data_IF_359927994290
#
_entry.id   IF_359927994290
#
_cell.length_a   1.000
_cell.length_b   1.000
_cell.length_c   1.000
_cell.angle_alpha   90.00
_cell.angle_beta   90.00
_cell.angle_gamma   90.00
#
_symmetry.space_group_name_H-M   'P 1'
#
loop_
_entity.id
_entity.type
_entity.pdbx_description
1 polymer ?
#
# COMPACT_ATOMS: atom_id res chain seq x y z
N UNK A 1 22.76 29.05 1.01
CA UNK A 1 23.10 28.58 2.20
C UNK A 1 24.38 27.42 2.47
N UNK A 2 25.44 27.65 2.96
CA UNK A 2 26.83 26.80 2.76
C UNK A 2 26.38 25.42 2.79
N UNK A 3 26.64 24.69 2.03
CA UNK A 3 26.78 23.08 1.82
C UNK A 3 27.89 22.78 3.17
N UNK A 4 27.45 21.40 3.44
CA UNK A 4 28.25 20.49 4.27
C UNK A 4 29.84 20.61 3.92
N UNK A 5 30.43 20.95 4.79
CA UNK A 5 31.80 20.57 4.21
C UNK A 5 31.66 18.87 3.79
N UNK A 6 32.71 18.76 2.55
CA UNK A 6 32.70 17.60 1.50
C UNK A 6 32.91 16.56 2.55
N UNK A 7 33.75 16.59 3.67
CA UNK A 7 33.89 15.16 4.31
C UNK A 7 32.61 14.98 5.02
N UNK A 8 32.01 15.66 5.86
CA UNK A 8 30.62 15.79 6.14
C UNK A 8 29.55 14.98 5.49
N UNK A 9 29.34 15.79 4.13
CA UNK A 9 28.68 15.37 3.25
C UNK A 9 28.48 13.55 3.04
N UNK A 10 29.98 13.28 2.63
CA UNK A 10 30.46 11.95 2.67
C UNK A 10 30.26 11.19 3.99
N UNK A 11 30.37 11.58 5.06
CA UNK A 11 29.70 10.60 6.11
C UNK A 11 28.18 10.38 6.15
N UNK A 12 27.49 11.71 6.06
CA UNK A 12 26.21 11.44 5.75
C UNK A 12 25.60 10.41 4.54
N UNK A 13 25.58 10.87 3.50
CA UNK A 13 25.87 9.39 2.30
C UNK A 13 26.36 8.21 2.59
N UNK A 14 27.49 8.21 3.31
CA UNK A 14 27.89 6.75 3.97
C UNK A 14 26.83 6.07 4.93
N UNK A 15 26.61 6.79 5.91
CA UNK A 15 25.51 6.42 6.62
C UNK A 15 24.06 6.28 6.17
N UNK A 16 23.79 6.96 5.23
CA UNK A 16 22.56 6.77 4.63
C UNK A 16 22.40 5.55 3.68
N UNK A 17 23.55 5.55 2.86
CA UNK A 17 23.77 4.34 2.15
C UNK A 17 23.53 2.90 3.03
N UNK A 18 24.21 3.01 4.27
CA UNK A 18 24.24 1.72 5.26
C UNK A 18 22.75 1.51 5.65
N UNK A 19 22.13 2.55 5.83
CA UNK A 19 20.94 2.61 6.82
C UNK A 19 19.89 1.99 5.07
N UNK A 20 20.38 2.79 4.22
CA UNK A 20 19.29 1.87 3.07
C UNK A 20 19.34 0.33 2.53
N UNK A 21 20.63 -0.39 2.67
CA UNK A 21 21.03 -1.64 2.77
C UNK A 21 20.20 -2.42 3.43
N UNK A 22 19.95 -2.23 4.83
CA UNK A 22 19.03 -2.85 5.67
C UNK A 22 17.89 -3.35 5.23
N UNK A 23 16.62 -4.06 5.65
CA UNK A 23 15.54 -4.55 5.19
C UNK A 23 14.87 -3.75 6.06
N UNK A 24 14.23 -2.37 5.95
CA UNK A 24 13.46 -1.64 5.55
C UNK A 24 12.21 -1.11 5.05
N UNK A 25 11.30 -1.00 5.88
CA UNK A 25 9.91 -0.86 5.02
C UNK A 25 10.01 0.92 3.61
N UNK A 26 9.37 0.42 2.73
CA UNK A 26 9.28 1.92 2.09
C UNK A 26 9.51 3.52 2.62
N UNK A 27 8.61 3.50 3.57
CA UNK A 27 8.04 4.72 4.63
C UNK A 27 9.57 4.98 5.13
N UNK A 28 10.47 4.19 5.85
CA UNK A 28 11.22 4.20 6.58
C UNK A 28 12.50 5.24 5.61
N UNK A 29 12.83 4.36 4.26
CA UNK A 29 13.68 4.62 3.41
C UNK A 29 13.55 5.53 2.81
N UNK A 30 12.24 6.47 2.59
CA UNK A 30 12.02 7.11 2.10
C UNK A 30 12.08 8.43 3.31
N UNK A 31 11.80 8.25 4.18
CA UNK A 31 12.21 9.45 5.51
C UNK A 31 13.35 9.52 5.59
N UNK A 32 14.50 8.45 5.56
CA UNK A 32 15.57 8.62 5.87
C UNK A 32 16.81 9.44 4.42
N UNK A 33 15.74 9.21 3.56
CA UNK A 33 16.36 9.97 2.32
C UNK A 33 15.75 11.66 2.34
N UNK A 34 14.91 11.83 2.55
CA UNK A 34 14.15 13.50 3.31
C UNK A 34 15.05 14.09 3.93
N UNK A 35 15.38 13.33 5.26
CA UNK A 35 16.30 13.61 5.93
C UNK A 35 17.72 14.29 5.60
N UNK A 36 18.13 12.91 5.14
CA UNK A 36 19.52 13.08 4.23
C UNK A 36 19.40 14.40 3.54
N UNK A 37 18.69 14.83 2.49
CA UNK A 37 18.52 15.68 1.83
C UNK A 37 18.37 17.05 2.48
N UNK A 38 17.74 17.25 3.50
CA UNK A 38 17.47 18.65 4.15
C UNK A 38 19.08 19.26 4.75
N UNK A 39 19.53 17.66 6.00
CA UNK A 39 20.86 17.74 6.48
C UNK A 39 22.16 18.37 5.18
N UNK A 40 22.46 17.61 4.35
CA UNK A 40 22.76 17.40 3.03
C UNK A 40 22.99 19.39 2.82
N UNK A 41 22.29 19.67 2.05
CA UNK A 41 21.52 20.65 1.40
C UNK A 41 21.72 21.90 1.93
N UNK A 42 21.29 22.00 3.24
CA UNK A 42 20.84 22.90 4.37
C UNK A 42 19.60 23.75 4.06
N UNK A 43 19.16 22.51 3.21
CA UNK A 43 17.37 23.05 2.70
C UNK A 43 16.39 23.31 3.85
N UNK A 44 15.68 24.01 3.71
CA UNK A 44 14.55 23.77 4.91
C UNK A 44 13.05 22.88 4.55
N UNK A 45 13.32 21.98 3.85
CA UNK A 45 12.32 21.22 3.59
C UNK A 45 12.66 20.48 2.40
N UNK A 46 11.95 19.02 2.35
CA UNK A 46 12.23 18.13 1.46
C UNK A 46 11.27 17.52 1.51
N UNK A 47 11.15 16.74 0.20
CA UNK A 47 10.24 16.14 -0.55
C UNK A 47 10.34 14.73 -1.45
N UNK A 48 9.75 13.48 -0.95
CA UNK A 48 10.01 12.79 -2.23
C UNK A 48 8.33 12.27 -2.59
N UNK A 49 8.18 12.31 -3.96
CA UNK A 49 6.97 11.62 -4.43
C UNK A 49 7.23 10.68 -5.28
N UNK A 50 6.69 9.35 -5.29
CA UNK A 50 6.41 8.71 -6.05
C UNK A 50 5.48 8.46 -7.32
N UNK A 51 5.36 7.99 -8.20
CA UNK A 51 4.34 7.60 -9.00
C UNK A 51 3.59 6.40 -8.67
N UNK A 52 2.38 6.48 -8.82
CA UNK A 52 0.89 5.43 -8.46
C UNK A 52 1.17 4.23 -9.67
N UNK A 53 0.56 3.25 -9.17
CA UNK A 53 0.46 1.99 -10.36
C UNK A 53 -0.33 2.26 -11.39
N UNK A 54 -0.52 3.70 -11.81
CA UNK A 54 -1.09 4.14 -13.45
C UNK A 54 -0.31 5.12 -13.50
N UNK A 55 0.66 5.60 -13.04
CA UNK A 55 1.31 6.96 -13.58
C UNK A 55 0.76 7.94 -13.58
N UNK A 56 -0.27 7.99 -13.27
CA UNK A 56 -1.60 9.21 -13.18
C UNK A 56 -1.11 10.06 -12.55
N UNK A 57 -0.41 9.89 -11.35
CA UNK A 57 -0.29 10.90 -9.84
C UNK A 57 1.27 10.33 -9.23
N UNK A 58 1.71 11.31 -8.87
CA UNK A 58 2.59 11.84 -7.86
C UNK A 58 2.19 11.66 -6.63
N UNK A 59 2.22 10.50 -6.22
CA UNK A 59 1.68 10.75 -4.57
C UNK A 59 3.07 10.72 -3.50
N UNK A 60 2.90 11.59 -2.41
CA UNK A 60 3.38 11.81 -1.65
C UNK A 60 4.03 10.50 -0.66
N UNK A 61 5.06 10.53 -0.90
CA UNK A 61 5.74 9.64 -0.15
C UNK A 61 6.03 9.67 1.20
N UNK A 62 7.63 10.92 1.33
CA UNK A 62 8.36 11.31 2.86
C UNK A 62 8.01 12.95 2.61
N UNK A 63 8.29 13.11 3.70
CA UNK A 63 8.57 14.45 3.70
C UNK A 63 9.36 14.99 4.96
N UNK A 64 10.78 15.77 5.26
CA UNK A 64 11.30 16.50 6.33
C UNK A 64 11.64 17.91 6.36
N UNK A 65 11.52 18.39 7.52
CA UNK A 65 11.82 19.98 7.56
C UNK A 65 10.43 20.41 7.41
N UNK A 66 10.50 21.59 7.36
CA UNK A 66 9.11 22.69 7.11
C UNK A 66 8.10 21.97 6.70
N UNK A 67 6.97 22.48 7.51
CA UNK A 67 5.79 21.99 6.46
C UNK A 67 5.63 20.45 6.60
N UNK A 68 6.43 19.67 7.49
CA UNK A 68 5.94 18.58 7.37
C UNK A 68 4.40 18.06 7.98
N UNK A 69 3.50 18.67 8.56
CA UNK A 69 2.62 18.41 9.42
C UNK A 69 1.01 19.38 8.34
N UNK A 70 2.03 19.87 7.23
CA UNK A 70 0.66 20.74 6.15
C UNK A 70 0.24 19.01 5.36
N UNK A 71 -0.74 19.85 5.12
CA UNK A 71 -1.87 18.51 3.98
C UNK A 71 -0.88 18.33 2.85
N UNK A 72 -0.33 16.87 2.26
CA UNK A 72 0.13 16.75 1.33
C UNK A 72 -0.62 17.11 0.03
N UNK A 73 0.47 17.71 -0.93
CA UNK A 73 -0.41 17.91 -2.14
C UNK A 73 -0.38 17.25 -3.26
N UNK A 74 -1.02 15.81 -3.74
CA UNK A 74 -0.59 15.21 -4.91
C UNK A 74 -0.18 16.15 -6.07
N UNK A 75 0.19 15.53 -7.29
CA UNK A 75 0.79 16.28 -8.44
C UNK A 75 0.14 15.22 -9.75
N UNK A 76 0.11 15.98 -11.00
CA UNK A 76 0.23 15.05 -11.90
C UNK A 76 1.25 15.12 -12.97
N UNK A 77 1.71 14.14 -13.65
CA UNK A 77 3.00 13.99 -14.23
C UNK A 77 2.55 15.34 -15.10
N UNK A 78 3.93 16.25 -15.11
CA UNK A 78 3.30 17.56 -16.34
C UNK A 78 2.89 18.99 -15.32
N UNK A 79 2.85 18.79 -14.01
CA UNK A 79 1.78 19.34 -13.44
C UNK A 79 3.11 20.08 -12.46
N UNK A 80 3.20 21.40 -12.67
CA UNK A 80 4.11 22.05 -11.52
C UNK A 80 5.67 21.55 -11.98
N UNK A 81 6.71 22.21 -11.03
CA UNK A 81 8.00 21.78 -11.57
C UNK A 81 8.52 20.19 -11.26
N UNK A 82 7.73 19.64 -10.23
CA UNK A 82 7.91 18.24 -9.64
C UNK A 82 7.09 17.28 -10.71
N UNK A 83 6.03 17.74 -11.01
CA UNK A 83 6.01 17.18 -12.51
C UNK A 83 6.01 17.27 -13.99
N UNK A 84 6.47 17.72 -13.74
CA UNK A 84 7.66 18.33 -15.06
C UNK A 84 9.16 17.79 -15.30
N UNK A 85 9.26 17.69 -13.78
CA UNK A 85 10.76 17.04 -14.00
C UNK A 85 10.80 15.55 -14.21
N UNK A 86 9.22 14.91 -14.05
CA UNK A 86 8.99 13.79 -13.95
C UNK A 86 8.78 13.15 -15.13
N UNK A 87 8.07 14.27 -16.35
CA UNK A 87 7.53 14.18 -17.16
C UNK A 87 9.02 14.11 -18.51
N UNK A 88 9.05 15.33 -18.55
CA UNK A 88 10.89 16.24 -19.20
C UNK A 88 11.90 15.08 -18.53
N UNK A 89 11.97 14.01 -17.83
CA UNK A 89 12.81 13.16 -17.63
C UNK A 89 14.34 13.59 -16.96
N UNK A 90 14.18 15.37 -16.74
CA UNK A 90 15.47 15.64 -16.27
C UNK A 90 15.24 16.34 -14.87
N UNK A 91 16.30 16.84 -14.68
CA UNK A 91 16.90 18.02 -12.73
C UNK A 91 16.23 19.09 -13.89
N UNK A 92 15.43 19.70 -12.66
CA UNK A 92 14.84 21.25 -13.00
C UNK A 92 15.16 22.01 -11.65
N UNK A 93 15.71 23.06 -11.85
CA UNK A 93 16.49 23.99 -10.76
C UNK A 93 15.42 25.33 -10.82
N UNK A 94 14.90 25.58 -9.88
CA UNK A 94 14.28 27.21 -9.92
C UNK A 94 14.89 28.24 -8.58
N UNK A 95 15.65 29.21 -9.41
CA UNK A 95 16.56 29.95 -8.51
C UNK A 95 15.67 30.79 -7.67
N UNK A 96 14.40 30.83 -8.15
CA UNK A 96 13.38 32.00 -7.64
C UNK A 96 12.16 31.43 -8.50
N UNK A 97 11.37 31.68 -7.47
CA UNK A 97 10.04 30.23 -7.34
C UNK A 97 8.96 31.88 -8.16
N UNK A 98 9.12 33.06 -7.60
CA UNK A 98 8.24 34.16 -7.58
C UNK A 98 8.42 35.10 -9.17
N UNK A 99 9.64 33.98 -9.92
CA UNK A 99 9.90 34.32 -11.37
C UNK A 99 9.06 33.11 -12.15
N UNK A 100 9.21 32.17 -11.97
CA UNK A 100 8.98 30.87 -12.56
C UNK A 100 7.46 30.40 -12.85
N UNK A 101 7.12 30.56 -13.60
CA UNK A 101 5.44 30.27 -14.04
C UNK A 101 5.01 28.54 -13.93
N UNK A 102 6.28 28.23 -13.70
CA UNK A 102 5.91 26.30 -13.29
C UNK A 102 5.74 26.09 -11.89
N UNK A 103 5.97 27.06 -11.13
CA UNK A 103 5.53 26.67 -9.41
C UNK A 103 4.27 26.77 -9.37
N UNK A 104 3.55 25.86 -9.00
CA UNK A 104 2.36 25.70 -8.48
C UNK A 104 2.85 25.81 -6.72
N UNK A 105 1.96 26.89 -6.38
CA UNK A 105 1.89 26.58 -4.66
C UNK A 105 0.76 26.30 -4.13
N UNK A 106 1.34 25.42 -2.91
CA UNK A 106 0.42 24.62 -2.13
C UNK A 106 -0.42 25.26 -1.59
N UNK A 107 -2.10 25.16 -1.49
CA UNK A 107 -3.14 25.89 -0.76
C UNK A 107 -2.85 25.42 0.85
N UNK A 108 -2.23 24.68 1.20
CA UNK A 108 -2.33 24.91 3.01
C UNK A 108 -0.95 25.33 3.21
N UNK A 109 0.38 25.77 2.47
CA UNK A 109 1.86 25.53 2.69
C UNK A 109 1.55 26.79 4.06
N UNK A 110 2.17 26.29 4.86
CA UNK A 110 2.71 27.31 5.96
C UNK A 110 4.10 27.50 5.77
N UNK A 111 5.21 27.37 5.00
CA UNK A 111 6.21 28.01 5.02
C UNK A 111 6.62 28.45 3.70
N UNK A 112 7.51 29.26 3.69
CA UNK A 112 7.83 29.84 2.33
C UNK A 112 8.76 29.00 1.54
N UNK A 113 8.42 29.49 -0.11
CA UNK A 113 9.59 28.85 -0.52
C UNK A 113 9.72 29.73 -1.46
N UNK A 114 11.37 29.96 -1.82
CA UNK A 114 12.11 31.09 -2.56
C UNK A 114 12.57 30.60 -3.58
N UNK A 115 13.53 29.19 -3.67
CA UNK A 115 13.82 28.50 -4.48
C UNK A 115 13.99 26.94 -4.06
N UNK A 116 13.93 25.99 -5.51
CA UNK A 116 13.58 24.74 -5.32
C UNK A 116 14.56 24.00 -6.56
N UNK A 117 15.04 22.90 -6.34
CA UNK A 117 15.90 21.64 -7.05
C UNK A 117 14.86 20.85 -6.45
N UNK A 118 14.58 19.84 -8.06
CA UNK A 118 13.79 18.69 -8.58
C UNK A 118 14.70 17.78 -9.01
N UNK A 119 15.10 16.53 -8.55
CA UNK A 119 16.12 15.22 -9.25
C UNK A 119 15.00 14.16 -9.15
N UNK A 120 14.94 13.87 -10.48
CA UNK A 120 14.27 12.55 -11.00
C UNK A 120 14.55 11.40 -10.43
N UNK A 121 13.80 10.57 -9.96
CA UNK A 121 14.45 9.17 -9.51
C UNK A 121 14.37 8.09 -10.32
N UNK A 122 15.05 7.26 -10.71
CA UNK A 122 15.52 6.45 -11.46
C UNK A 122 15.18 4.90 -11.35
N UNK A 123 14.40 4.08 -11.96
CA UNK A 123 14.81 2.58 -11.64
C UNK A 123 14.46 2.24 -13.43
N UNK A 124 15.27 1.14 -13.17
CA UNK A 124 15.38 0.66 -14.73
C UNK A 124 15.18 1.02 -16.28
N UNK A 125 15.86 2.11 -16.09
CA UNK A 125 15.97 3.29 -17.32
C UNK A 125 14.81 3.98 -17.37
N UNK A 126 13.62 4.01 -16.61
CA UNK A 126 12.08 4.40 -15.96
C UNK A 126 12.45 5.74 -14.79
N UNK A 127 11.88 6.89 -14.95
CA UNK A 127 11.43 7.95 -14.20
C UNK A 127 10.27 6.93 -13.13
N UNK A 128 10.41 6.65 -11.85
CA UNK A 128 9.34 6.46 -10.68
C UNK A 128 8.86 7.13 -10.27
N UNK A 129 9.58 8.61 -9.68
CA UNK A 129 9.08 9.55 -8.79
C UNK A 129 10.24 10.73 -9.13
N UNK A 130 10.36 11.65 -7.90
CA UNK A 130 11.25 12.88 -7.56
C UNK A 130 11.37 13.32 -6.48
N UNK A 131 12.29 13.43 -6.18
CA UNK A 131 12.91 14.03 -4.87
C UNK A 131 13.16 15.55 -4.85
N UNK A 132 13.02 16.52 -4.15
CA UNK A 132 12.87 18.02 -4.56
C UNK A 132 13.20 18.30 -3.02
N UNK A 133 13.34 19.75 -2.91
CA UNK A 133 14.47 20.52 -1.43
C UNK A 133 13.60 21.80 -2.04
N UNK A 134 13.44 22.69 -1.16
CA UNK A 134 13.09 23.79 -1.32
C UNK A 134 13.93 24.60 0.13
N UNK A 135 14.34 26.19 -0.47
CA UNK A 135 14.25 26.98 0.64
C UNK A 135 14.36 28.34 0.54
N UNK A 136 13.81 28.91 1.79
CA UNK A 136 12.91 30.19 1.85
C UNK A 136 13.61 31.25 1.18
N UNK A 137 14.98 31.30 0.64
CA UNK A 137 15.53 32.26 0.09
C UNK A 137 15.70 32.18 -1.54
N UNK A 138 15.46 33.06 -2.29
CA UNK A 138 15.97 32.95 -3.65
C UNK A 138 17.49 32.62 -3.95
N UNK A 139 17.67 31.64 -4.58
CA UNK A 139 19.18 31.08 -4.71
C UNK A 139 19.90 30.94 -4.08
N UNK A 140 18.89 29.97 -3.32
CA UNK A 140 19.72 29.11 -2.02
C UNK A 140 21.09 28.12 -2.49
N UNK A 141 20.70 27.65 -3.52
CA UNK A 141 21.72 26.42 -3.91
C UNK A 141 21.91 27.00 -4.48
N UNK A 142 23.64 26.40 -4.76
CA UNK A 142 24.79 26.21 -5.66
C UNK A 142 24.84 25.49 -6.44
N UNK A 143 25.80 24.99 -7.58
CA UNK A 143 26.00 24.17 -8.35
C UNK A 143 26.53 22.95 -7.33
N UNK A 144 27.34 23.05 -6.53
CA UNK A 144 27.71 22.04 -5.51
C UNK A 144 26.04 21.30 -4.98
N UNK A 145 25.45 22.15 -4.55
CA UNK A 145 24.23 21.88 -3.73
C UNK A 145 23.46 21.02 -5.14
N UNK A 146 23.47 21.39 -6.24
CA UNK A 146 22.51 20.77 -7.36
C UNK A 146 23.34 19.46 -7.68
N UNK A 147 24.53 19.05 -7.19
CA UNK A 147 25.19 18.10 -7.83
C UNK A 147 25.24 16.75 -6.47
N UNK A 148 25.15 17.50 -5.23
CA UNK A 148 25.36 16.57 -3.86
C UNK A 148 23.57 16.30 -4.44
N UNK A 149 22.24 16.76 -4.33
CA UNK A 149 21.00 16.23 -4.71
C UNK A 149 21.04 15.32 -5.89
N UNK A 150 21.49 15.42 -6.99
CA UNK A 150 21.91 14.35 -7.91
C UNK A 150 22.35 13.14 -7.51
N UNK A 151 23.50 13.07 -7.01
CA UNK A 151 23.74 12.19 -6.54
C UNK A 151 23.10 11.45 -5.48
N UNK A 152 22.68 11.87 -4.34
CA UNK A 152 21.33 11.61 -3.47
C UNK A 152 20.23 11.04 -4.00
N UNK A 153 20.00 11.25 -5.12
CA UNK A 153 18.60 10.58 -6.14
C UNK A 153 18.95 9.66 -6.68
N UNK A 154 20.25 9.58 -7.33
CA UNK A 154 21.01 8.76 -8.12
C UNK A 154 21.33 7.63 -6.74
N UNK A 155 21.29 7.40 -5.71
CA UNK A 155 22.01 6.38 -5.09
C UNK A 155 20.79 6.15 -3.77
N UNK A 156 19.83 6.65 -3.89
CA UNK A 156 18.69 6.37 -3.25
C UNK A 156 17.44 5.66 -4.47
N UNK A 157 17.75 5.81 -5.22
CA UNK A 157 16.50 5.35 -6.13
C UNK A 157 16.72 3.89 -6.10
N UNK A 158 17.57 2.65 -6.49
CA UNK A 158 17.69 1.53 -6.33
C UNK A 158 17.30 0.99 -4.96
N UNK A 159 17.54 1.36 -3.75
CA UNK A 159 16.74 1.24 -2.82
C UNK A 159 15.61 1.14 -2.53
N UNK A 160 14.94 2.09 -3.11
CA UNK A 160 13.90 2.97 -2.90
C UNK A 160 12.99 1.85 -3.59
N UNK A 161 13.03 1.88 -4.96
CA UNK A 161 12.63 0.84 -5.87
C UNK A 161 12.17 -0.68 -5.38
N UNK A 162 13.55 -1.59 -5.12
CA UNK A 162 13.69 -2.78 -4.14
C UNK A 162 12.69 -2.34 -3.23
N UNK A 163 12.53 -1.60 -2.05
CA UNK A 163 11.56 -1.46 -1.33
C UNK A 163 10.09 -1.21 -1.39
N UNK A 164 10.07 -0.65 -2.78
CA UNK A 164 8.83 -0.35 -3.33
C UNK A 164 8.17 -1.94 -4.07
N UNK A 165 9.13 -2.71 -4.92
CA UNK A 165 8.66 -3.35 -5.46
C UNK A 165 8.27 -4.71 -4.54
N UNK A 166 8.74 -4.63 -3.41
CA UNK A 166 8.84 -5.72 -1.96
C UNK A 166 7.24 -5.25 -1.71
N UNK A 167 7.11 -4.08 -1.28
CA UNK A 167 5.77 -3.90 -0.90
C UNK A 167 4.61 -3.90 -1.79
N UNK A 168 4.49 -3.98 -3.21
CA UNK A 168 3.99 -3.99 -3.98
C UNK A 168 3.38 -5.71 -4.22
N UNK A 169 5.10 -6.01 -3.88
CA UNK A 169 4.78 -8.19 -4.00
C UNK A 169 3.97 -8.43 -2.65
N UNK A 170 3.91 -7.51 -1.38
CA UNK A 170 3.31 -7.89 -0.12
C UNK A 170 2.04 -7.53 0.46
N UNK A 171 1.85 -6.15 -0.76
CA UNK A 171 0.47 -5.38 0.09
C UNK A 171 -0.27 -5.61 -1.22
N UNK A 172 -1.65 -5.28 -1.33
CA UNK A 172 -2.24 -4.60 -2.09
C UNK A 172 -2.69 -3.08 -1.97
N UNK A 173 -2.37 -2.24 -2.89
CA UNK A 173 -2.06 -0.69 -2.72
C UNK A 173 -3.29 -0.05 -2.82
N UNK A 174 -4.60 -0.86 -3.07
CA UNK A 174 -5.84 -0.19 -3.44
C UNK A 174 -6.08 -0.01 -1.50
N UNK A 175 -5.96 -1.52 -0.87
CA UNK A 175 -6.58 -1.67 0.20
C UNK A 175 -5.80 -1.60 1.72
N UNK A 176 -4.61 -2.23 1.17
CA UNK A 176 -3.06 -2.10 2.10
C UNK A 176 -3.49 -3.77 2.87
N UNK A 177 -4.45 -4.81 2.25
CA UNK A 177 -4.24 -5.99 3.02
C UNK A 177 -2.96 -6.92 2.22
N UNK A 178 -2.93 -7.86 2.65
CA UNK A 178 -1.57 -8.44 2.28
C UNK A 178 -1.82 -9.03 0.47
N UNK A 179 -0.97 -9.01 -0.20
CA UNK A 179 -1.15 -9.30 -1.91
C UNK A 179 -1.65 -11.10 -1.88
N UNK A 180 -2.60 -11.36 -2.69
CA UNK A 180 -3.08 -12.72 -3.21
C UNK A 180 -1.37 -13.52 -3.26
N UNK A 181 -0.33 -13.17 -3.72
CA UNK A 181 1.16 -13.43 -3.80
C UNK A 181 1.49 -14.10 -2.43
N UNK A 182 0.89 -13.54 -1.22
CA UNK A 182 1.66 -13.72 0.09
C UNK A 182 0.49 -14.85 0.89
N UNK A 183 -0.50 -15.07 0.06
CA UNK A 183 -1.91 -15.84 0.48
C UNK A 183 -0.92 -17.59 1.16
N UNK A 184 -0.49 -18.02 0.12
CA UNK A 184 -0.70 -19.38 0.16
C UNK A 184 0.90 -19.69 0.91
N UNK A 185 2.07 -18.77 0.70
CA UNK A 185 3.16 -18.73 1.80
C UNK A 185 2.89 -18.25 3.28
N UNK A 186 1.87 -17.28 3.27
CA UNK A 186 1.67 -16.98 5.27
C UNK A 186 0.79 -18.16 5.58
N UNK A 187 -0.30 -19.16 4.49
CA UNK A 187 -0.93 -20.12 5.05
C UNK A 187 0.15 -21.07 5.64
N UNK A 188 1.27 -21.31 4.65
CA UNK A 188 2.15 -22.78 5.01
C UNK A 188 2.99 -22.03 6.39
N UNK A 189 3.44 -21.08 6.53
CA UNK A 189 4.10 -20.65 7.19
C UNK A 189 3.61 -20.95 8.92
N UNK A 190 1.99 -20.20 9.34
CA UNK A 190 0.96 -20.46 10.38
C UNK A 190 0.38 -22.47 10.26
N UNK A 191 0.33 -22.70 9.48
CA UNK A 191 0.38 -24.11 9.31
C UNK A 191 1.87 -25.08 10.00
N UNK A 192 3.04 -24.88 9.29
CA UNK A 192 4.03 -24.86 10.05
C UNK A 192 4.37 -24.64 11.94
N UNK A 193 3.90 -23.88 12.25
CA UNK A 193 3.85 -23.06 13.36
C UNK A 193 2.94 -23.88 14.58
N UNK A 194 1.50 -24.46 13.98
CA UNK A 194 0.60 -25.13 14.35
C UNK A 194 0.79 -26.30 14.74
N UNK A 195 1.42 -26.75 13.60
CA UNK A 195 1.90 -28.22 13.55
C UNK A 195 2.78 -28.25 14.94
N UNK A 196 4.36 -28.05 14.59
CA UNK A 196 4.71 -27.60 16.05
C UNK A 196 4.54 -27.64 17.11
N UNK A 197 3.37 -26.80 17.65
CA UNK A 197 2.67 -26.28 18.99
C UNK A 197 1.07 -27.03 19.23
N UNK A 198 1.41 -27.32 18.74
CA UNK A 198 -0.30 -28.22 18.45
C UNK A 198 -1.57 -27.16 18.44
N UNK A 199 -1.45 -26.05 18.16
CA UNK A 199 -2.15 -25.06 17.84
C UNK A 199 -3.49 -25.10 16.54
N UNK A 200 -4.16 -24.66 16.57
CA UNK A 200 -5.35 -24.53 15.55
C UNK A 200 -5.01 -23.45 14.57
N UNK A 201 -5.36 -23.51 13.38
CA UNK A 201 -5.29 -22.06 12.18
C UNK A 201 -6.69 -22.53 11.44
N UNK A 202 -7.33 -21.37 11.51
CA UNK A 202 -8.60 -21.15 10.86
C UNK A 202 -8.41 -20.13 9.47
N UNK A 203 -9.00 -20.32 8.62
CA UNK A 203 -9.43 -19.43 6.98
C UNK A 203 -10.74 -19.12 6.97
N UNK A 204 -10.63 -17.80 7.11
CA UNK A 204 -12.04 -17.30 6.75
C UNK A 204 -11.79 -16.73 4.98
N UNK A 205 -12.66 -17.22 4.08
CA UNK A 205 -12.56 -16.82 3.06
C UNK A 205 -13.99 -16.06 3.28
N UNK A 206 -14.21 -14.20 2.59
CA UNK A 206 -15.25 -13.13 2.47
C UNK A 206 -15.08 -12.62 1.03
N UNK A 207 -16.59 -12.68 0.62
CA UNK A 207 -16.86 -11.82 -0.53
C UNK A 207 -17.90 -11.16 -0.09
N UNK A 208 -17.74 -9.82 -0.90
CA UNK A 208 -18.63 -8.38 -1.23
C UNK A 208 -20.24 -8.97 -1.78
N UNK A 209 -20.99 -9.25 -1.30
CA UNK A 209 -22.11 -9.34 -1.82
C UNK A 209 -22.37 -8.41 -2.73
N UNK A 210 -23.01 -9.11 -4.04
CA UNK A 210 -23.60 -7.89 -5.20
C UNK A 210 -22.39 -6.48 -5.33
N UNK A 211 -21.31 -6.96 -5.28
CA UNK A 211 -20.01 -5.81 -5.69
C UNK A 211 -19.97 -5.28 -7.04
N UNK A 212 -19.85 -6.21 -7.97
CA UNK A 212 -20.41 -5.50 -9.05
C UNK A 212 -21.65 -4.46 -9.55
N UNK A 213 -22.95 -5.00 -8.78
CA UNK A 213 -23.84 -3.47 -9.54
C UNK A 213 -23.22 -2.08 -8.36
N UNK A 214 -22.11 -1.94 -7.56
CA UNK A 214 -21.67 -0.65 -7.07
C UNK A 214 -20.67 -0.21 -8.91
N UNK A 215 -20.08 -1.01 -8.72
CA UNK A 215 -19.26 -0.52 -10.32
C UNK A 215 -20.01 -0.12 -11.13
N UNK A 216 -20.43 -0.91 -11.78
CA UNK A 216 -22.11 -0.64 -12.87
C UNK A 216 -23.00 0.42 -12.59
N UNK A 217 -22.83 0.92 -11.27
CA UNK A 217 -24.25 1.40 -11.06
C UNK A 217 -23.43 3.39 -10.30
N UNK A 218 -22.26 2.84 -9.88
CA UNK A 218 -21.63 4.27 -9.45
C UNK A 218 -20.33 4.41 -9.97
N UNK A 219 -19.63 3.73 -10.73
CA UNK A 219 -18.57 3.61 -11.59
C UNK A 219 -17.03 3.14 -10.35
N UNK A 220 -15.68 2.26 -11.17
CA UNK A 220 -14.98 1.85 -10.37
C UNK A 220 -14.44 2.87 -9.05
N UNK A 221 -14.05 3.87 -9.19
CA UNK A 221 -13.50 4.97 -8.28
C UNK A 221 -14.58 4.68 -7.18
N UNK A 222 -15.81 4.29 -7.13
CA UNK A 222 -16.64 4.34 -5.97
C UNK A 222 -16.48 2.68 -5.17
N UNK A 223 -16.58 2.30 -6.25
CA UNK A 223 -16.09 0.14 -5.87
C UNK A 223 -14.97 0.36 -4.81
N UNK A 224 -13.83 1.11 -5.46
CA UNK A 224 -12.38 1.06 -4.59
C UNK A 224 -12.67 1.60 -3.63
N UNK A 225 -13.73 2.34 -3.26
CA UNK A 225 -13.54 3.89 -2.11
C UNK A 225 -14.30 2.55 -1.41
N UNK A 226 -15.55 1.37 -1.29
CA UNK A 226 -15.74 0.60 -0.67
C UNK A 226 -15.01 -0.44 -0.12
N UNK A 227 -14.04 -0.82 -1.18
CA UNK A 227 -13.56 -2.22 -0.89
C UNK A 227 -11.88 -1.43 0.10
N UNK A 228 -11.85 -0.47 0.13
CA UNK A 228 -11.06 0.51 0.94
C UNK A 228 -11.58 0.29 2.55
N UNK A 229 -12.69 0.90 2.22
CA UNK A 229 -13.54 0.93 3.79
C UNK A 229 -14.07 -0.36 4.28
N UNK A 230 -14.43 -1.17 3.53
CA UNK A 230 -14.52 -2.97 4.06
C UNK A 230 -13.25 -3.38 4.12
N UNK A 231 -12.18 -3.32 4.00
CA UNK A 231 -10.74 -3.48 4.54
C UNK A 231 -10.61 -3.81 5.96
N UNK A 232 -10.24 -1.69 6.12
CA UNK A 232 -10.30 -0.79 6.97
C UNK A 232 -11.33 -1.15 8.30
N UNK A 233 -12.81 -1.89 7.73
CA UNK A 233 -13.91 -2.05 8.90
C UNK A 233 -13.30 -3.65 9.07
N UNK A 234 -12.58 -4.54 8.52
CA UNK A 234 -12.20 -6.01 8.69
C UNK A 234 -11.12 -6.05 10.23
N UNK A 235 -10.42 -4.82 9.42
CA UNK A 235 -9.04 -4.26 10.51
C UNK A 235 -9.43 -4.10 11.95
N UNK A 236 -10.45 -3.75 11.98
CA UNK A 236 -10.76 -2.72 13.35
C UNK A 236 -11.55 -3.67 14.12
N UNK A 237 -11.98 -5.28 13.43
CA UNK A 237 -12.75 -6.00 14.14
C UNK A 237 -11.80 -7.53 14.51
N UNK A 238 -10.61 -7.49 13.92
CA UNK A 238 -10.06 -8.76 13.90
C UNK A 238 -8.77 -8.47 14.99
N UNK A 239 -8.09 -9.43 15.21
CA UNK A 239 -6.48 -9.27 15.77
C UNK A 239 -5.57 -8.68 15.16
N UNK A 240 -4.36 -8.17 15.90
CA UNK A 240 -3.35 -7.51 15.21
C UNK A 240 -2.39 -9.09 14.56
N UNK A 241 -2.43 -10.00 15.11
CA UNK A 241 -1.98 -11.13 14.44
C UNK A 241 -2.46 -11.99 13.66
N UNK A 242 -4.07 -11.49 12.87
CA UNK A 242 -5.08 -12.35 12.07
C UNK A 242 -4.32 -11.37 10.82
N UNK A 243 -4.51 -11.99 9.77
CA UNK A 243 -3.52 -11.27 8.29
C UNK A 243 -4.63 -10.87 7.86
N UNK A 244 -5.18 -10.58 6.93
CA UNK A 244 -6.16 -9.75 5.71
C UNK A 244 -5.55 -9.77 4.50
N UNK A 245 -5.82 -11.04 4.02
CA UNK A 245 -5.16 -10.54 2.33
C UNK A 245 -6.40 -10.50 1.07
N UNK A 246 -6.32 -9.89 0.36
CA UNK A 246 -7.06 -9.37 -0.91
C UNK A 246 -6.96 -10.34 -1.32
N UNK A 247 -7.56 -11.70 -2.13
CA UNK A 247 -7.33 -12.81 -3.05
C UNK A 247 -7.31 -11.79 -4.74
N UNK A 248 -8.70 -11.09 -4.57
CA UNK A 248 -8.63 -10.39 -6.06
C UNK A 248 -9.72 -10.24 -6.22
N UNK A 249 -10.28 -8.85 -7.52
CA UNK A 249 -11.30 -8.26 -7.02
C UNK A 249 -12.26 -7.69 -5.66
N UNK A 250 -13.21 -8.62 -5.56
CA UNK A 250 -14.23 -8.24 -4.08
C UNK A 250 -13.68 -9.21 -2.85
N UNK A 251 -12.69 -10.19 -3.18
CA UNK A 251 -12.64 -11.08 -2.18
C UNK A 251 -11.58 -11.31 -1.38
N UNK A 252 -12.10 -11.37 -0.47
CA UNK A 252 -10.89 -11.58 0.39
C UNK A 252 -10.34 -12.54 1.33
N UNK A 253 -9.13 -13.14 2.22
CA UNK A 253 -9.03 -14.19 2.50
C UNK A 253 -8.37 -13.31 4.41
N UNK A 254 -9.07 -13.87 5.39
CA UNK A 254 -8.51 -13.60 6.60
C UNK A 254 -7.93 -14.70 7.56
N UNK A 255 -6.66 -14.78 7.84
CA UNK A 255 -6.02 -16.12 7.82
C UNK A 255 -5.82 -15.64 9.56
N UNK A 256 -6.17 -17.02 10.78
CA UNK A 256 -6.31 -16.76 11.68
C UNK A 256 -5.61 -17.83 12.65
N UNK A 257 -4.24 -17.12 13.01
CA UNK A 257 -3.35 -18.32 13.73
C UNK A 257 -3.99 -18.39 15.08
N UNK A 258 -3.66 -19.37 15.95
CA UNK A 258 -4.16 -20.21 16.94
C UNK A 258 -5.66 -20.26 17.56
N UNK A 259 -6.46 -19.94 16.37
CA UNK A 259 -7.74 -20.06 16.09
C UNK A 259 -8.69 -21.26 15.71
N UNK A 260 -9.35 -22.03 16.62
CA UNK A 260 -10.45 -22.76 16.41
C UNK A 260 -11.67 -22.63 15.59
N UNK A 261 -12.22 -23.25 15.14
CA UNK A 261 -13.73 -23.50 14.25
C UNK A 261 -14.33 -22.48 14.73
N UNK A 262 -14.83 -22.53 16.22
CA UNK A 262 -15.53 -21.97 17.40
C UNK A 262 -15.48 -20.33 17.48
N UNK A 263 -14.20 -20.19 17.51
CA UNK A 263 -13.55 -18.68 17.35
C UNK A 263 -13.28 -18.22 15.57
N UNK A 264 -13.27 -18.59 14.83
CA UNK A 264 -13.63 -18.24 13.37
C UNK A 264 -14.82 -18.22 13.26
N UNK A 265 -15.50 -18.92 13.35
CA UNK A 265 -17.18 -18.47 13.21
C UNK A 265 -17.78 -17.04 13.79
N UNK A 266 -17.59 -17.39 15.38
CA UNK A 266 -17.71 -16.16 15.89
C UNK A 266 -17.20 -14.87 15.64
N UNK A 267 -15.68 -14.79 14.77
CA UNK A 267 -15.01 -13.94 13.92
C UNK A 267 -15.78 -13.49 13.00
N UNK A 268 -16.52 -14.37 11.77
CA UNK A 268 -17.06 -14.08 10.91
C UNK A 268 -18.53 -13.28 10.99
N UNK A 269 -19.41 -14.03 12.04
CA UNK A 269 -20.68 -13.53 12.41
C UNK A 269 -20.16 -12.02 12.97
N UNK A 270 -19.33 -11.63 13.50
CA UNK A 270 -19.31 -10.47 14.09
C UNK A 270 -18.91 -9.17 12.95
N UNK A 271 -18.05 -10.29 11.81
CA UNK A 271 -17.86 -8.54 10.78
C UNK A 271 -19.14 -8.75 9.66
N UNK A 272 -19.80 -10.01 9.62
CA UNK A 272 -21.28 -10.10 8.95
C UNK A 272 -22.16 -8.89 9.59
N UNK A 273 -22.33 -9.01 10.89
CA UNK A 273 -23.46 -8.60 11.90
C UNK A 273 -22.86 -6.98 11.84
N UNK A 274 -21.99 -6.33 11.84
CA UNK A 274 -21.25 -5.14 11.59
C UNK A 274 -22.04 -4.86 9.70
N UNK A 275 -21.46 -5.12 8.71
CA UNK A 275 -21.58 -4.46 7.71
C UNK A 275 -23.02 -4.44 7.51
N UNK A 276 -24.20 -5.30 8.49
CA UNK A 276 -25.52 -5.47 8.24
C UNK A 276 -25.92 -4.29 9.18
N UNK A 277 -25.18 -4.23 10.38
CA UNK A 277 -26.11 -3.42 11.24
C UNK A 277 -25.40 -1.28 10.47
N UNK A 278 -24.12 -1.47 9.98
CA UNK A 278 -23.63 -0.46 9.77
C UNK A 278 -23.81 -0.11 8.70
N UNK A 279 -23.54 1.17 7.61
CA UNK A 279 -22.85 1.05 6.48
C UNK A 279 -21.28 1.80 6.72
N UNK A 280 -20.64 1.04 5.48
CA UNK A 280 -19.81 1.72 5.00
C UNK A 280 -19.42 3.31 4.75
N UNK A 281 -18.97 3.81 4.95
CA UNK A 281 -18.66 5.14 5.06
C UNK A 281 -17.64 5.30 4.23
N UNK A 282 -17.53 5.84 2.72
CA UNK A 282 -17.19 6.06 1.76
C UNK A 282 -17.54 7.64 1.21
N UNK A 283 -16.26 8.59 0.78
CA UNK A 283 -16.43 9.77 -0.43
C UNK A 283 -17.54 10.00 -0.46
N UNK A 284 -17.60 11.46 0.15
CA UNK A 284 -19.20 11.74 0.13
C UNK A 284 -20.65 11.15 -0.01
N UNK A 285 -20.57 9.57 0.58
CA UNK A 285 -21.82 8.94 0.66
C UNK A 285 -21.54 7.30 1.72
N UNK A 286 -22.51 6.58 2.47
CA UNK A 286 -22.27 6.09 3.03
C UNK A 286 -23.50 4.29 1.92
N UNK A 287 -22.76 3.51 2.17
CA UNK A 287 -23.06 1.97 1.32
C UNK A 287 -23.63 1.29 1.88
N UNK A 288 -24.95 0.69 2.12
CA UNK A 288 -25.07 -0.60 3.31
C UNK A 288 -24.37 -1.61 1.60
N UNK A 289 -23.55 -2.52 2.59
CA UNK A 289 -23.26 -4.06 2.12
C UNK A 289 -23.38 -4.79 2.94
N UNK A 290 -22.79 -6.22 2.30
CA UNK A 290 -23.28 -7.49 2.84
C UNK A 290 -22.21 -8.46 2.75
N UNK A 291 -21.92 -9.27 3.43
CA UNK A 291 -20.85 -10.23 2.67
C UNK A 291 -20.87 -11.60 3.26
N UNK A 292 -20.58 -12.43 1.99
CA UNK A 292 -20.88 -14.20 1.90
C UNK A 292 -19.42 -14.46 2.64
N UNK A 293 -19.32 -15.08 3.74
CA UNK A 293 -18.34 -16.13 4.84
C UNK A 293 -18.31 -17.27 4.56
N UNK A 294 -17.09 -18.13 4.39
CA UNK A 294 -17.10 -19.49 4.45
C UNK A 294 -15.64 -19.50 5.45
N UNK A 295 -15.68 -20.59 6.25
CA UNK A 295 -15.10 -20.97 7.33
C UNK A 295 -14.41 -22.26 6.99
N UNK A 296 -12.87 -22.23 7.51
CA UNK A 296 -12.12 -23.49 7.28
C UNK A 296 -11.29 -23.38 8.11
N UNK A 297 -11.00 -24.63 9.26
CA UNK A 297 -10.57 -25.15 10.25
C UNK A 297 -9.25 -26.09 9.78
N UNK A 298 -7.76 -26.14 9.93
CA UNK A 298 -6.98 -26.77 9.46
C UNK A 298 -7.39 -28.32 9.83
N UNK A 299 -7.45 -29.00 9.36
CA UNK A 299 -7.27 -30.49 9.74
C UNK A 299 -5.97 -31.16 10.12
N UNK A 300 -5.34 -30.76 10.44
CA UNK A 300 -3.68 -31.05 11.10
C UNK A 300 -2.69 -31.67 9.98
N UNK A 301 -3.26 -31.90 8.37
CA UNK A 301 -2.73 -32.96 7.37
C UNK A 301 -2.79 -32.22 5.80
N UNK A 302 -3.88 -31.35 5.87
CA UNK A 302 -4.32 -30.86 4.32
C UNK A 302 -3.23 -29.53 4.24
N UNK A 303 -2.77 -29.70 2.90
CA UNK A 303 -2.11 -28.75 2.85
C UNK A 303 -2.92 -26.89 2.48
N UNK A 304 -1.60 -25.83 2.19
CA UNK A 304 -2.42 -24.46 2.54
C UNK A 304 -3.73 -24.58 1.05
N UNK A 305 -3.79 -25.18 -0.05
CA UNK A 305 -4.18 -25.17 -0.79
C UNK A 305 -5.89 -25.52 -0.52
N UNK A 306 -5.67 -26.97 0.27
CA UNK A 306 -6.94 -27.58 0.24
C UNK A 306 -8.05 -27.04 1.28
N UNK A 307 -6.75 -26.53 2.62
CA UNK A 307 -7.39 -25.72 3.34
C UNK A 307 -8.65 -24.52 2.81
N UNK A 308 -8.03 -23.59 2.08
CA UNK A 308 -8.11 -22.72 1.26
C UNK A 308 -9.49 -23.21 0.35
N UNK A 309 -9.52 -24.03 -0.14
CA UNK A 309 -10.55 -24.57 -0.86
C UNK A 309 -11.69 -25.03 -0.55
N UNK A 310 -11.63 -25.34 0.90
CA UNK A 310 -12.78 -25.81 1.73
C UNK A 310 -13.33 -24.39 2.26
N UNK A 311 -12.62 -23.55 2.67
CA UNK A 311 -13.65 -22.23 2.86
C UNK A 311 -14.21 -22.05 1.45
N UNK A 312 -13.37 -21.74 0.27
CA UNK A 312 -14.28 -21.22 -0.83
C UNK A 312 -15.65 -21.42 -1.06
N UNK A 313 -15.35 -23.14 -1.43
CA UNK A 313 -16.58 -23.97 -0.99
C UNK A 313 -17.62 -23.44 -0.18
N UNK A 314 -17.35 -23.58 1.00
CA UNK A 314 -18.22 -22.91 2.06
C UNK A 314 -18.98 -21.61 2.11
N UNK A 315 -17.83 -20.63 1.56
CA UNK A 315 -18.38 -19.31 1.03
C UNK A 315 -19.25 -19.74 -0.28
N UNK A 316 -18.71 -20.05 -1.11
CA UNK A 316 -20.02 -20.33 -2.48
C UNK A 316 -21.25 -20.99 -1.51
N UNK A 317 -21.32 -21.78 -0.80
CA UNK A 317 -22.83 -22.19 0.00
C UNK A 317 -23.24 -21.24 0.80
N UNK A 318 -22.64 -20.27 1.43
CA UNK A 318 -23.18 -18.93 1.82
C UNK A 318 -24.04 -18.01 1.01
N UNK A 319 -23.28 -17.73 -0.52
CA UNK A 319 -23.70 -17.41 -1.69
C UNK A 319 -25.33 -18.31 -2.41
N UNK A 320 -25.22 -19.05 -2.32
CA UNK A 320 -26.27 -20.12 -2.43
C UNK A 320 -27.32 -20.08 -1.62
N UNK A 321 -26.87 -20.32 -0.55
CA UNK A 321 -28.09 -20.19 0.96
C UNK A 321 -28.43 -18.71 0.82
N UNK A 322 -28.44 -18.20 0.21
CA UNK A 322 -29.29 -16.33 0.08
C UNK A 322 -28.40 -15.16 0.61
N UNK A 323 -26.93 -15.51 0.47
CA UNK A 323 -26.10 -14.56 1.09
C UNK A 323 -25.75 -13.74 2.40
N UNK A 324 -25.35 -12.98 2.72
CA UNK A 324 -25.57 -12.19 4.22
C UNK A 324 -24.65 -13.42 5.25
N UNK A 325 -24.07 -14.19 4.89
CA UNK A 325 -24.36 -15.46 5.84
C UNK A 325 -23.01 -16.15 6.31
N UNK A 326 -22.82 -16.63 7.04
CA UNK A 326 -21.16 -17.30 7.68
C UNK A 326 -21.73 -18.40 7.68
N UNK A 327 -20.98 -19.51 6.77
CA UNK A 327 -21.19 -21.01 6.60
C UNK A 327 -19.67 -21.66 6.85
N UNK A 328 -19.35 -22.32 7.57
CA UNK A 328 -18.71 -23.18 8.44
C UNK A 328 -18.39 -24.90 7.62
N UNK A 329 -17.26 -24.93 7.14
CA UNK A 329 -16.50 -26.07 6.09
C UNK A 329 -16.59 -27.53 7.32
N UNK A 330 -17.44 -28.35 6.96
CA UNK A 330 -17.66 -29.23 7.96
C UNK A 330 -16.52 -30.36 7.07
N UNK A 331 -15.87 -30.93 7.88
CA UNK A 331 -14.64 -32.24 7.56
C UNK A 331 -15.05 -33.51 6.99
N UNK A 332 -16.65 -33.59 6.38
CA UNK A 332 -16.41 -34.67 5.53
C UNK A 332 -16.05 -35.34 4.89
N UNK A 333 -15.39 -36.32 4.75
CA UNK A 333 -14.91 -37.08 3.94
C UNK A 333 -15.81 -37.58 2.69
N UNK A 334 -15.62 -36.70 1.52
CA UNK A 334 -16.10 -37.30 0.06
C UNK A 334 -15.57 -36.10 -1.10
N UNK A 335 -14.49 -36.83 -1.57
CA UNK A 335 -14.18 -35.83 -2.39
C UNK A 335 -14.92 -36.55 -3.99
N UNK A 336 -16.26 -36.15 -3.90
CA UNK A 336 -16.81 -36.13 -5.70
C UNK A 336 -16.18 -35.02 -6.51
N UNK A 337 -14.71 -35.28 -6.92
CA UNK A 337 -14.64 -34.23 -8.17
C UNK A 337 -15.19 -34.24 -9.10
N UNK A 338 -16.22 -35.18 -9.36
CA UNK A 338 -17.04 -35.12 -10.77
C UNK A 338 -17.82 -33.87 -10.86
N UNK A 339 -17.99 -32.94 -10.40
CA UNK A 339 -18.69 -31.70 -10.47
C UNK A 339 -18.06 -31.05 -11.43
N UNK A 340 -17.10 -30.76 -10.97
CA UNK A 340 -16.07 -29.48 -12.16
C UNK A 340 -16.00 -29.75 -13.34
N UNK A 341 -16.67 -30.98 -13.99
CA UNK A 341 -16.33 -30.88 -15.78
C UNK A 341 -17.43 -30.83 -16.49
N UNK A 342 -18.00 -29.94 -16.02
CA UNK A 342 -19.46 -29.35 -17.24
C UNK A 342 -19.17 -27.65 -16.65
N UNK A 343 -18.58 -27.02 -17.47
CA UNK A 343 -18.41 -25.53 -17.23
C UNK A 343 -17.84 -24.71 -18.75
N UNK A 344 -17.11 -25.60 -19.76
CA UNK A 344 -16.83 -24.87 -20.87
C UNK A 344 -17.48 -25.73 -22.50
N UNK A 345 -18.83 -25.04 -22.69
CA UNK A 345 -18.97 -24.97 -23.69
C UNK A 345 -20.34 -24.24 -24.02
N UNK A 346 -20.36 -22.98 -24.27
CA UNK A 346 -21.56 -22.36 -25.48
C UNK A 346 -21.18 -20.83 -25.16
#
# INVERSE_FOLDING_TARGET
>A
VPALDPKEALVVLLDLTRELAEKRSLEDSLSSVTRAAVKLLGADHASIRLLDASRETLLSGARSGSGVDDRPMDFRPGEGVIGLCVTERRSIYVDDVSLDTRFVPATSQSFRIGSLLCEPLWSSGEVVGALSVTAPEPRAFDEDAKLLLRLLANCSSPPIERARLQRLATFDDLTMAMSHRYLFPRIAEEIERASRNGNEISVLLMDLDHFKLVNDEHGHATGDAVLRAFADRVRKLVRKVDVLVRRGGEEFVLIMPRTGSTQALGTGKRIQESLEREKLVIPGRAMKKTVSIGVATWDGRESPQALEARADRAMYDAKRLGRNRVVVSTLDSSTDLSLYELGDSE
#
